data_IF_251643932621
#
_entry.id   IF_251643932621
#
_cell.length_a   1.000
_cell.length_b   1.000
_cell.length_c   1.000
_cell.angle_alpha   90.00
_cell.angle_beta   90.00
_cell.angle_gamma   90.00
#
_symmetry.space_group_name_H-M   'P 1'
#
loop_
_entity.id
_entity.type
_entity.pdbx_description
1 polymer ?
#
# COMPACT_ATOMS: atom_id res chain seq x y z
N UNK A 1 12.89 8.04 6.89
CA UNK A 1 13.90 7.69 6.42
C UNK A 1 13.52 6.14 5.45
N UNK A 2 13.24 5.20 6.29
CA UNK A 2 13.03 3.95 5.56
C UNK A 2 12.32 3.77 4.44
N UNK A 3 11.56 4.74 4.38
CA UNK A 3 10.48 4.78 2.92
C UNK A 3 10.94 4.76 1.75
N UNK A 4 11.98 5.69 2.46
CA UNK A 4 13.17 6.23 0.80
C UNK A 4 13.24 4.87 0.16
N UNK A 5 14.21 4.09 0.67
CA UNK A 5 14.96 3.08 -0.12
C UNK A 5 13.77 1.61 -0.10
N UNK A 6 12.31 1.95 0.07
CA UNK A 6 11.34 1.28 -0.23
C UNK A 6 10.77 1.39 -1.80
N UNK A 7 10.82 3.03 -1.81
CA UNK A 7 10.38 3.77 -2.93
C UNK A 7 11.53 3.87 -4.06
N UNK A 8 12.73 3.82 -4.09
CA UNK A 8 13.53 3.99 -5.18
C UNK A 8 13.82 2.39 -5.50
N UNK A 9 13.82 1.50 -4.17
CA UNK A 9 13.27 -0.31 -5.03
C UNK A 9 12.34 -0.42 -5.50
N UNK A 10 11.12 0.12 -5.33
CA UNK A 10 10.21 -0.07 -6.19
C UNK A 10 9.99 0.92 -7.88
N UNK A 11 11.41 1.51 -7.73
CA UNK A 11 11.52 1.99 -9.62
C UNK A 11 10.77 3.69 -8.86
N UNK A 12 9.82 3.90 -8.18
CA UNK A 12 9.97 5.52 -7.47
C UNK A 12 10.84 6.17 -7.52
N UNK A 13 10.76 7.73 -8.04
CA UNK A 13 11.82 8.74 -8.02
C UNK A 13 11.25 9.88 -7.26
N UNK A 14 10.03 10.30 -7.43
CA UNK A 14 9.38 11.10 -7.05
C UNK A 14 8.39 10.88 -5.99
N UNK A 15 8.39 11.74 -4.65
CA UNK A 15 7.11 11.48 -4.01
C UNK A 15 6.46 12.58 -3.18
N UNK A 16 5.49 13.02 -4.15
CA UNK A 16 4.65 14.31 -3.29
C UNK A 16 3.41 13.89 -2.48
N UNK A 17 3.79 14.86 -1.41
CA UNK A 17 3.17 14.37 0.03
C UNK A 17 2.26 15.96 0.84
N UNK A 18 1.00 15.64 1.17
CA UNK A 18 0.03 16.93 2.22
C UNK A 18 0.47 17.28 3.27
N UNK A 19 0.92 15.75 4.17
CA UNK A 19 1.34 15.78 5.54
C UNK A 19 2.73 15.15 5.80
N UNK A 20 3.45 15.71 6.38
CA UNK A 20 3.46 17.26 7.69
C UNK A 20 3.21 17.86 7.22
N UNK A 21 2.36 18.67 7.57
CA UNK A 21 2.31 20.69 7.09
C UNK A 21 3.38 21.10 7.82
N UNK A 22 3.75 22.50 7.49
CA UNK A 22 4.78 23.16 7.79
C UNK A 22 4.86 23.74 9.20
N UNK A 23 3.84 23.66 9.88
CA UNK A 23 3.54 24.02 11.08
C UNK A 23 4.03 22.50 12.24
N UNK A 24 3.90 21.34 11.31
CA UNK A 24 3.99 20.12 11.74
C UNK A 24 5.73 19.82 11.73
N UNK A 25 6.45 20.18 10.41
CA UNK A 25 7.86 19.64 10.45
C UNK A 25 8.34 20.74 9.28
N UNK A 26 9.15 21.25 10.12
CA UNK A 26 9.94 22.56 9.40
C UNK A 26 11.21 21.14 8.53
N UNK A 27 10.93 21.78 7.11
CA UNK A 27 11.79 21.47 5.79
C UNK A 27 12.86 21.85 5.47
N UNK A 28 14.01 22.12 4.47
CA UNK A 28 14.86 22.70 4.09
C UNK A 28 14.34 23.58 3.08
N UNK A 29 13.24 23.35 2.56
CA UNK A 29 12.26 23.23 1.47
C UNK A 29 11.55 23.08 1.05
N UNK A 30 10.24 23.22 0.25
CA UNK A 30 9.16 22.49 0.21
C UNK A 30 9.55 21.49 -0.62
N UNK A 31 10.23 21.54 -2.13
CA UNK A 31 11.10 20.53 -2.64
C UNK A 31 12.18 19.98 -2.41
N UNK A 32 12.81 18.92 -2.16
CA UNK A 32 14.02 18.05 -1.73
C UNK A 32 14.56 17.11 -2.20
N UNK A 33 16.15 17.05 -2.52
CA UNK A 33 16.45 15.35 -1.98
C UNK A 33 16.05 14.56 -0.79
N UNK A 34 15.21 13.77 -0.78
CA UNK A 34 14.60 13.06 0.06
C UNK A 34 15.68 11.66 0.63
N UNK A 35 16.25 11.33 1.66
CA UNK A 35 17.75 10.83 1.43
C UNK A 35 17.78 9.27 2.25
N UNK A 36 17.12 8.43 2.32
CA UNK A 36 17.43 6.97 3.11
C UNK A 36 18.63 6.66 3.48
N UNK A 37 18.65 5.63 4.48
CA UNK A 37 18.96 5.12 5.52
C UNK A 37 20.24 4.33 4.58
N UNK A 38 20.21 3.83 3.62
CA UNK A 38 21.44 3.20 2.48
C UNK A 38 21.76 3.91 1.71
N UNK A 39 21.43 4.97 1.79
CA UNK A 39 22.02 6.08 0.34
C UNK A 39 21.04 6.04 -0.64
N UNK A 40 19.83 5.87 -0.56
CA UNK A 40 19.14 6.04 -1.66
C UNK A 40 18.30 7.28 -1.84
N UNK A 41 17.81 7.86 -2.48
CA UNK A 41 17.31 9.01 -2.78
C UNK A 41 15.86 9.15 -3.94
N UNK A 42 15.14 10.18 -3.08
CA UNK A 42 14.05 10.31 -4.20
C UNK A 42 13.63 11.71 -3.88
N UNK A 43 12.87 12.67 -4.97
CA UNK A 43 12.91 14.25 -5.14
C UNK A 43 11.32 13.91 -4.53
N UNK A 44 11.26 14.63 -3.45
CA UNK A 44 10.19 14.90 -2.54
C UNK A 44 9.66 16.67 -2.53
N UNK A 45 8.20 16.52 -2.46
CA UNK A 45 7.59 17.85 -2.35
C UNK A 45 6.59 17.92 -2.15
N UNK A 46 6.25 18.44 -0.85
CA UNK A 46 5.11 19.41 -0.38
C UNK A 46 4.25 20.19 -0.53
N UNK A 47 2.65 19.80 -1.26
CA UNK A 47 2.06 20.22 -1.52
C UNK A 47 1.60 21.88 -0.81
N UNK A 48 1.52 22.80 -1.60
CA UNK A 48 1.21 24.07 -1.31
C UNK A 48 -0.10 23.84 -0.87
N UNK A 49 -0.38 24.47 0.60
CA UNK A 49 -1.87 24.86 1.17
C UNK A 49 -2.31 23.18 1.36
N UNK A 50 -3.33 22.83 0.45
CA UNK A 50 -4.17 21.34 0.92
C UNK A 50 -3.85 20.29 -0.66
N UNK A 51 -4.69 19.31 -0.81
CA UNK A 51 -4.17 19.11 -2.20
C UNK A 51 -5.53 19.43 -2.87
N UNK A 52 -6.99 19.84 -2.07
CA UNK A 52 -8.07 20.45 -2.31
C UNK A 52 -7.98 21.98 -2.75
N UNK A 53 -9.18 22.23 -3.43
CA UNK A 53 -9.69 23.94 -3.34
C UNK A 53 -11.69 23.61 -3.02
N UNK A 54 -12.05 24.58 -2.31
CA UNK A 54 -13.46 24.77 -2.03
C UNK A 54 -13.80 25.15 -3.62
N UNK A 55 -14.95 25.09 -4.25
CA UNK A 55 -15.55 25.11 -5.45
C UNK A 55 -15.44 26.85 -5.43
N UNK A 56 -14.81 27.29 -7.01
CA UNK A 56 -14.89 28.84 -7.15
C UNK A 56 -13.44 29.38 -6.76
N UNK A 57 -12.77 28.22 -5.48
CA UNK A 57 -11.25 28.81 -4.70
C UNK A 57 -10.40 28.67 -5.68
N UNK A 58 -10.38 28.28 -6.66
CA UNK A 58 -8.93 27.63 -7.55
C UNK A 58 -8.27 28.77 -7.63
N UNK A 59 -8.56 30.28 -8.34
CA UNK A 59 -8.05 31.46 -8.23
C UNK A 59 -7.39 31.63 -7.02
N UNK A 60 -7.79 32.01 -5.79
CA UNK A 60 -7.58 32.56 -4.66
C UNK A 60 -6.41 31.48 -4.36
N UNK A 61 -6.28 30.63 -4.29
CA UNK A 61 -5.48 29.60 -4.21
C UNK A 61 -3.90 29.88 -4.71
N UNK A 62 -4.62 29.90 -6.37
CA UNK A 62 -3.05 30.18 -7.34
C UNK A 62 -2.36 31.79 -6.38
N UNK A 63 -3.32 32.73 -6.70
CA UNK A 63 -3.02 34.06 -6.32
C UNK A 63 -1.59 34.13 -5.00
N UNK A 64 -2.50 32.87 -4.12
CA UNK A 64 -1.50 32.83 -2.96
C UNK A 64 -0.13 32.23 -3.15
N UNK A 65 -0.29 31.45 -4.32
CA UNK A 65 0.65 30.18 -4.38
C UNK A 65 1.76 31.72 -4.79
N UNK A 66 1.14 32.35 -5.58
CA UNK A 66 2.00 32.92 -6.48
C UNK A 66 2.52 34.32 -5.67
N UNK A 67 2.29 34.55 -4.96
CA UNK A 67 2.32 35.73 -3.70
C UNK A 67 3.46 34.97 -3.01
N UNK A 68 3.61 34.08 -2.62
CA UNK A 68 4.44 33.07 -1.54
C UNK A 68 5.50 32.72 -2.33
N UNK A 69 5.49 32.52 -3.20
CA UNK A 69 6.56 31.21 -4.26
C UNK A 69 6.90 32.01 -5.32
N UNK A 70 7.12 33.57 -5.51
CA UNK A 70 7.45 34.05 -6.43
C UNK A 70 8.56 34.31 -6.68
N UNK A 71 9.63 33.62 -5.79
CA UNK A 71 11.19 33.26 -6.09
C UNK A 71 11.69 32.00 -6.75
N UNK A 72 10.28 31.27 -7.05
CA UNK A 72 10.69 29.92 -7.50
C UNK A 72 10.28 29.77 -8.97
N UNK A 73 11.47 28.95 -9.39
CA UNK A 73 11.12 28.80 -11.04
C UNK A 73 10.19 27.90 -11.44
N UNK A 74 9.63 27.21 -10.80
CA UNK A 74 8.47 26.52 -11.20
C UNK A 74 7.68 25.88 -10.15
N UNK A 75 6.49 25.73 -9.75
CA UNK A 75 5.96 25.74 -8.54
C UNK A 75 4.50 24.75 -9.18
N UNK A 76 4.02 23.74 -8.30
CA UNK A 76 2.88 22.71 -8.67
C UNK A 76 1.97 23.49 -7.38
N UNK A 77 0.81 23.28 -7.89
CA UNK A 77 -0.33 24.01 -7.27
C UNK A 77 -1.88 22.51 -7.82
N UNK A 78 -2.17 21.57 -6.95
CA UNK A 78 -3.30 21.01 -6.99
C UNK A 78 -4.29 21.97 -6.74
N UNK A 79 -5.59 22.00 -7.43
CA UNK A 79 -6.87 22.38 -7.09
C UNK A 79 -8.09 21.29 -7.42
N UNK A 80 -9.03 22.05 -7.25
CA UNK A 80 -10.32 21.14 -7.43
C UNK A 80 -10.97 20.61 -6.19
N UNK A 81 -12.37 20.55 -6.12
CA UNK A 81 -12.88 19.64 -5.17
C UNK A 81 -12.52 18.71 -5.19
N UNK A 82 -12.62 17.93 -3.62
CA UNK A 82 -12.14 16.98 -2.66
C UNK A 82 -12.75 16.67 -1.70
N UNK A 83 -12.13 15.79 -0.83
CA UNK A 83 -12.23 15.46 0.40
C UNK A 83 -13.15 14.26 0.27
N UNK A 84 -14.55 13.61 -0.28
CA UNK A 84 -15.24 12.97 -0.14
C UNK A 84 -15.83 12.96 -2.22
N UNK A 85 -15.04 13.04 -3.08
CA UNK A 85 -15.59 13.09 -4.59
C UNK A 85 -15.36 14.28 -5.31
N UNK A 86 -15.59 14.58 -6.10
CA UNK A 86 -15.45 16.00 -6.85
C UNK A 86 -14.24 16.07 -8.13
N UNK A 87 -13.81 17.14 -8.07
CA UNK A 87 -12.90 17.47 -9.17
C UNK A 87 -13.17 18.49 -9.80
N UNK A 88 -12.15 19.50 -10.73
CA UNK A 88 -12.26 20.79 -11.26
C UNK A 88 -13.78 21.01 -11.59
N UNK A 89 -14.31 22.67 -11.10
CA UNK A 89 -15.20 22.85 -11.52
C UNK A 89 -15.04 23.19 -12.76
N UNK A 90 -16.48 23.79 -13.74
CA UNK A 90 -15.93 24.76 -14.79
C UNK A 90 -16.12 26.06 -14.38
N UNK A 91 -16.54 26.95 -13.28
CA UNK A 91 -16.07 28.14 -12.96
C UNK A 91 -15.10 28.18 -12.45
N UNK A 92 -13.79 27.40 -11.73
CA UNK A 92 -12.88 27.09 -11.81
C UNK A 92 -11.61 27.13 -12.67
N UNK A 93 -12.14 26.49 -14.05
CA UNK A 93 -11.40 26.42 -15.01
C UNK A 93 -11.40 27.65 -15.87
N UNK A 94 -13.06 28.30 -15.84
CA UNK A 94 -13.23 29.42 -16.65
C UNK A 94 -12.72 30.69 -16.05
N UNK A 95 -12.19 31.15 -14.31
CA UNK A 95 -11.59 31.90 -13.68
C UNK A 95 -10.14 31.68 -13.90
N UNK A 96 -9.42 30.71 -13.81
CA UNK A 96 -8.05 30.00 -14.27
C UNK A 96 -7.63 30.45 -15.93
N UNK A 97 -8.30 29.55 -16.52
CA UNK A 97 -7.80 30.68 -18.02
C UNK A 97 -8.12 31.94 -18.03
N UNK A 98 -9.16 32.77 -17.66
CA UNK A 98 -8.69 33.80 -17.50
C UNK A 98 -7.60 34.88 -17.42
N UNK A 99 -7.50 34.19 -15.82
CA UNK A 99 -6.23 34.66 -15.36
C UNK A 99 -5.05 34.42 -16.05
N UNK A 100 -4.80 32.84 -16.86
CA UNK A 100 -3.51 32.67 -17.27
C UNK A 100 -3.72 33.49 -18.12
N UNK A 101 -4.49 34.21 -19.51
CA UNK A 101 -4.11 35.30 -19.91
C UNK A 101 -3.28 36.69 -19.77
N UNK A 102 -3.25 36.93 -18.51
CA UNK A 102 -3.09 38.24 -18.32
C UNK A 102 -2.31 38.12 -17.24
N UNK A 103 -1.68 37.01 -16.63
CA UNK A 103 -0.59 36.81 -15.54
C UNK A 103 0.80 37.02 -16.31
N UNK A 104 1.37 37.30 -15.12
CA UNK A 104 3.44 37.86 -15.69
C UNK A 104 4.05 36.65 -15.36
N UNK A 105 3.64 35.25 -15.52
CA UNK A 105 4.29 34.17 -15.59
C UNK A 105 3.51 32.95 -16.25
N UNK A 106 3.84 31.76 -16.54
CA UNK A 106 3.45 30.92 -17.49
C UNK A 106 2.69 30.09 -16.38
N UNK A 107 1.21 29.77 -16.62
CA UNK A 107 0.57 29.00 -16.10
C UNK A 107 0.00 27.89 -17.21
N UNK A 108 0.21 26.47 -16.56
CA UNK A 108 0.07 25.74 -17.44
C UNK A 108 -0.68 24.42 -16.61
N UNK A 109 -1.76 23.74 -17.44
CA UNK A 109 -2.78 22.40 -16.68
C UNK A 109 -1.48 21.16 -16.93
N UNK A 110 -0.79 20.75 -15.79
CA UNK A 110 -0.10 19.73 -15.96
C UNK A 110 -0.18 18.58 -15.12
N UNK A 111 0.68 17.67 -14.43
CA UNK A 111 1.02 16.27 -13.87
C UNK A 111 1.96 16.72 -13.04
N UNK A 112 1.93 16.03 -11.55
CA UNK A 112 3.22 15.86 -10.35
C UNK A 112 4.65 15.70 -11.98
N UNK A 113 4.31 14.59 -12.45
CA UNK A 113 5.75 14.00 -13.52
C UNK A 113 6.16 15.21 -14.25
N UNK A 114 6.05 15.66 -14.71
CA UNK A 114 5.78 17.37 -15.79
C UNK A 114 6.73 18.11 -14.56
N UNK A 115 5.86 18.36 -13.53
CA UNK A 115 6.45 19.39 -12.63
C UNK A 115 7.75 18.96 -11.95
N UNK A 116 7.86 17.47 -11.77
CA UNK A 116 9.37 16.88 -11.65
C UNK A 116 10.55 16.86 -12.81
N UNK A 117 10.08 16.52 -13.63
CA UNK A 117 10.70 16.37 -14.65
C UNK A 117 11.07 17.92 -14.94
N UNK A 118 11.02 19.43 -14.58
CA UNK A 118 11.35 20.65 -15.31
C UNK A 118 12.21 21.11 -13.72
N UNK A 119 12.48 20.45 -12.26
CA UNK A 119 12.89 20.78 -11.47
C UNK A 119 14.69 20.30 -11.42
N UNK A 120 15.24 21.50 -11.46
CA UNK A 120 16.79 21.87 -10.91
C UNK A 120 17.20 20.31 -9.91
N UNK A 121 17.60 19.63 -10.19
CA UNK A 121 17.67 18.31 -9.02
C UNK A 121 18.72 18.77 -8.45
N UNK A 122 19.78 19.44 -9.29
CA UNK A 122 21.35 19.52 -8.10
C UNK A 122 21.16 20.93 -7.56
N UNK A 123 20.11 21.78 -7.07
CA UNK A 123 20.37 22.86 -6.41
C UNK A 123 19.49 22.05 -5.44
N UNK A 124 18.58 21.31 -5.33
CA UNK A 124 17.97 20.93 -4.25
C UNK A 124 18.51 20.53 -3.23
N UNK A 125 18.05 21.22 -1.83
CA UNK A 125 18.68 20.36 -0.70
C UNK A 125 18.65 19.45 -0.09
N UNK A 126 19.00 18.82 0.65
CA UNK A 126 19.01 17.42 1.08
C UNK A 126 18.40 17.13 2.15
N UNK A 127 17.42 16.44 2.60
CA UNK A 127 16.88 15.84 3.76
C UNK A 127 16.92 14.26 4.25
N UNK A 128 17.71 13.98 5.33
CA UNK A 128 17.57 12.66 5.64
C UNK A 128 16.77 12.06 6.64
N UNK A 129 15.72 12.99 7.47
CA UNK A 129 14.74 12.78 8.20
C UNK A 129 13.63 12.02 8.14
N UNK A 130 12.71 11.87 8.99
CA UNK A 130 11.39 11.27 8.47
C UNK A 130 10.11 12.16 8.73
N UNK A 131 8.96 11.69 7.72
CA UNK A 131 8.37 12.57 7.45
C UNK A 131 7.01 12.22 7.80
N UNK A 132 6.83 11.84 9.13
CA UNK A 132 5.77 11.09 9.81
C UNK A 132 5.39 11.46 10.96
N UNK A 133 5.60 12.79 11.76
CA UNK A 133 5.39 13.20 12.82
C UNK A 133 3.74 12.95 13.02
N UNK A 134 3.17 12.97 12.10
CA UNK A 134 1.35 13.09 12.36
C UNK A 134 0.76 11.54 11.98
N UNK A 135 -0.39 11.15 12.47
CA UNK A 135 -1.34 10.38 12.63
C UNK A 135 -0.41 9.05 13.15
N UNK A 136 0.48 9.04 13.86
CA UNK A 136 1.62 8.00 14.28
C UNK A 136 0.70 6.61 15.19
N UNK A 137 -0.45 7.05 15.48
CA UNK A 137 -0.93 6.24 16.24
C UNK A 137 -2.13 4.96 15.07
N UNK A 138 -1.92 5.68 14.02
CA UNK A 138 -2.62 4.59 13.13
C UNK A 138 -1.73 3.11 12.80
N UNK A 139 -0.36 3.32 13.37
CA UNK A 139 0.41 2.14 13.53
C UNK A 139 -0.19 1.17 14.07
N UNK A 140 -0.92 1.45 15.37
CA UNK A 140 -1.02 0.50 16.62
C UNK A 140 -2.50 0.29 16.93
N UNK A 141 -3.23 1.44 16.38
CA UNK A 141 -4.81 1.42 16.44
C UNK A 141 -5.67 0.24 15.90
N UNK A 142 -6.66 -0.38 16.35
CA UNK A 142 -7.35 -1.22 16.05
C UNK A 142 -6.20 -2.33 15.35
N UNK A 143 -5.46 -3.30 16.86
CA UNK A 143 -4.24 -3.77 16.19
C UNK A 143 -4.98 -5.20 15.52
N UNK A 144 -6.18 -5.82 15.88
CA UNK A 144 -6.90 -6.70 15.16
C UNK A 144 -7.12 -6.89 13.61
N UNK A 145 -6.89 -5.60 13.06
CA UNK A 145 -7.04 -5.61 11.45
C UNK A 145 -5.72 -5.75 10.68
N UNK A 146 -5.13 -4.90 11.60
CA UNK A 146 -3.38 -5.34 10.94
C UNK A 146 -3.12 -6.80 11.61
N UNK A 147 -3.35 -7.37 12.37
CA UNK A 147 -2.63 -8.64 12.46
C UNK A 147 -3.62 -9.97 11.39
N UNK A 148 -4.91 -9.79 11.49
CA UNK A 148 -5.67 -10.27 10.18
C UNK A 148 -5.34 -10.58 8.60
N UNK A 149 -4.80 -8.37 8.28
CA UNK A 149 -4.70 -8.08 7.24
C UNK A 149 -3.00 -8.86 7.08
N UNK A 150 -2.46 -9.02 8.18
CA UNK A 150 -0.75 -9.45 7.72
C UNK A 150 -0.99 -11.15 7.48
N UNK A 151 -1.68 -11.70 8.57
CA UNK A 151 -2.72 -13.13 7.92
C UNK A 151 -3.05 -13.45 7.01
N UNK A 152 -3.60 -12.58 6.32
CA UNK A 152 -4.38 -13.21 5.00
C UNK A 152 -3.24 -12.86 3.68
N UNK A 153 -2.40 -12.18 3.76
CA UNK A 153 -1.58 -11.72 2.80
C UNK A 153 -0.52 -12.60 2.84
N UNK A 154 0.00 -13.38 3.74
CA UNK A 154 0.90 -14.36 4.08
C UNK A 154 0.50 -15.54 3.12
N UNK A 155 -1.40 -15.76 3.77
CA UNK A 155 -2.18 -17.04 3.24
C UNK A 155 -2.69 -17.16 2.39
N UNK A 156 -2.73 -15.96 1.41
CA UNK A 156 -2.86 -15.58 -0.36
C UNK A 156 -1.69 -16.08 -0.60
N UNK A 157 -0.34 -15.88 -0.30
CA UNK A 157 0.89 -16.09 -1.34
C UNK A 157 1.39 -17.74 -0.81
N UNK A 158 0.75 -18.19 0.07
CA UNK A 158 0.77 -19.96 0.30
C UNK A 158 -0.30 -20.18 -0.33
N UNK A 159 -1.82 -19.94 -0.74
CA UNK A 159 -2.10 -20.64 -1.51
C UNK A 159 -1.99 -20.52 -2.98
N UNK A 160 -1.64 -19.07 -3.18
CA UNK A 160 -1.20 -19.28 -4.71
C UNK A 160 0.14 -20.05 -5.07
N UNK A 161 1.09 -20.25 -4.30
CA UNK A 161 2.37 -20.87 -4.24
C UNK A 161 1.88 -22.71 -4.53
N UNK A 162 0.92 -23.46 -3.15
CA UNK A 162 0.51 -24.41 -3.52
C UNK A 162 -0.11 -24.57 -4.51
N UNK A 163 -1.02 -23.96 -4.96
CA UNK A 163 -2.02 -23.92 -6.15
C UNK A 163 -1.08 -24.36 -7.52
N UNK A 164 0.09 -23.32 -7.68
CA UNK A 164 0.56 -23.46 -8.53
C UNK A 164 1.44 -24.66 -8.37
N UNK A 165 1.86 -25.03 -7.61
CA UNK A 165 2.98 -26.12 -7.62
C UNK A 165 1.69 -27.70 -7.81
N UNK A 166 0.06 -27.91 -7.45
CA UNK A 166 -0.57 -28.99 -8.14
C UNK A 166 -1.46 -28.82 -9.20
N UNK A 167 -1.12 -27.26 -9.98
CA UNK A 167 -1.47 -26.74 -11.56
C UNK A 167 -0.27 -27.89 -12.07
N UNK A 168 0.89 -27.08 -11.79
CA UNK A 168 2.13 -27.73 -12.35
C UNK A 168 2.68 -29.22 -12.43
N UNK A 169 2.47 -29.98 -11.53
CA UNK A 169 2.58 -31.22 -11.06
C UNK A 169 1.23 -32.13 -11.49
N UNK A 170 0.12 -31.86 -10.82
CA UNK A 170 -0.79 -32.56 -10.98
C UNK A 170 -2.17 -32.66 -12.39
N UNK A 171 -1.85 -31.16 -13.24
CA UNK A 171 -2.68 -30.70 -13.93
C UNK A 171 -4.50 -30.55 -12.85
N UNK A 172 -4.15 -29.85 -11.85
CA UNK A 172 -5.35 -29.62 -11.28
C UNK A 172 -5.79 -28.12 -12.04
N UNK A 173 -7.15 -27.60 -12.13
CA UNK A 173 -7.50 -26.18 -12.35
C UNK A 173 -6.78 -25.48 -11.46
N UNK A 174 -6.59 -24.44 -12.15
CA UNK A 174 -6.27 -23.04 -11.35
C UNK A 174 -7.64 -22.38 -11.01
N UNK A 175 -7.22 -22.32 -9.57
CA UNK A 175 -8.22 -21.57 -8.34
C UNK A 175 -8.92 -19.95 -8.69
N UNK A 176 -8.61 -19.52 -10.04
CA UNK A 176 -8.39 -18.13 -10.41
C UNK A 176 -9.99 -17.55 -8.79
N UNK A 177 -11.21 -17.87 -8.93
CA UNK A 177 -11.88 -17.52 -8.22
C UNK A 177 -11.93 -17.40 -6.67
N UNK A 178 -11.39 -18.03 -6.51
CA UNK A 178 -10.96 -18.53 -4.79
C UNK A 178 -10.36 -17.28 -4.15
N UNK A 179 -8.78 -17.34 -5.22
CA UNK A 179 -7.67 -16.52 -5.07
C UNK A 179 -7.87 -15.21 -5.15
N UNK A 180 -9.31 -14.88 -6.36
CA UNK A 180 -9.19 -13.69 -6.74
C UNK A 180 -10.43 -12.68 -5.70
N UNK A 181 -11.18 -13.76 -4.98
CA UNK A 181 -12.09 -13.15 -3.81
C UNK A 181 -11.35 -13.10 -2.38
N UNK A 182 -10.58 -13.61 -2.26
CA UNK A 182 -9.70 -13.29 -0.94
C UNK A 182 -8.91 -12.09 -1.45
N UNK A 183 -7.97 -12.35 -2.46
CA UNK A 183 -7.24 -10.64 -3.01
C UNK A 183 -8.20 -9.57 -2.75
N UNK A 184 -9.46 -9.79 -3.47
CA UNK A 184 -10.43 -8.23 -2.85
C UNK A 184 -10.76 -8.19 -1.67
N UNK A 185 -10.85 -9.24 -0.91
CA UNK A 185 -10.96 -8.82 0.96
C UNK A 185 -9.63 -8.24 0.90
N UNK A 186 -8.57 -8.42 0.90
CA UNK A 186 -7.29 -7.61 1.23
C UNK A 186 -7.30 -6.50 1.34
N UNK A 187 -6.94 -5.99 -0.28
CA UNK A 187 -7.27 -5.21 -1.09
C UNK A 187 -8.45 -4.19 -0.75
N UNK A 188 -9.67 -4.41 -0.17
CA UNK A 188 -10.49 -3.82 0.28
C UNK A 188 -9.99 -3.15 1.72
N UNK A 189 -9.69 -4.18 2.41
CA UNK A 189 -9.20 -3.68 3.96
C UNK A 189 -8.22 -2.85 3.80
N UNK A 190 -7.49 -2.62 2.94
CA UNK A 190 -6.29 -1.68 2.71
C UNK A 190 -6.78 -0.28 2.70
N UNK A 191 -8.18 0.17 2.74
CA UNK A 191 -8.81 1.80 2.95
C UNK A 191 -7.91 2.46 3.75
N UNK A 192 -7.56 3.77 3.51
CA UNK A 192 -6.91 4.63 4.46
C UNK A 192 -7.59 4.79 5.70
N UNK A 193 -9.38 4.40 5.86
CA UNK A 193 -9.62 4.30 7.46
C UNK A 193 -9.89 3.14 8.16
N UNK A 194 -9.08 1.58 7.14
CA UNK A 194 -9.70 0.40 7.53
C UNK A 194 -8.30 -0.01 7.92
N UNK A 195 -7.38 -0.12 7.35
CA UNK A 195 -5.94 -0.23 7.49
C UNK A 195 -5.23 0.46 8.72
N UNK A 196 -5.16 1.78 8.70
CA UNK A 196 -5.04 2.54 9.62
C UNK A 196 -5.71 1.88 11.21
N UNK A 197 -7.02 1.84 10.94
CA UNK A 197 -7.70 1.82 12.45
C UNK A 197 -8.58 3.21 13.06
N UNK A 198 -8.60 3.84 12.08
CA UNK A 198 -9.89 5.23 11.93
C UNK A 198 -10.90 5.10 12.01
N UNK A 199 -11.59 3.96 11.80
CA UNK A 199 -12.97 3.36 11.54
C UNK A 199 -13.68 3.53 12.32
N UNK A 200 -15.12 3.39 12.62
CA UNK A 200 -16.22 3.09 13.74
C UNK A 200 -15.94 1.80 13.73
N UNK A 201 -16.34 1.67 15.39
CA UNK A 201 -16.26 0.59 15.81
C UNK A 201 -17.40 -1.21 15.05
N UNK A 202 -18.44 -0.48 14.50
CA UNK A 202 -19.53 -0.97 13.19
C UNK A 202 -18.46 -1.46 12.42
N UNK A 203 -17.64 -0.81 11.52
CA UNK A 203 -16.93 -0.66 10.44
C UNK A 203 -15.81 -1.49 10.80
N UNK A 204 -15.21 -1.75 11.79
CA UNK A 204 -14.38 -2.60 12.25
C UNK A 204 -14.43 -3.96 12.34
N UNK A 205 -15.86 -4.27 13.10
CA UNK A 205 -16.73 -5.04 12.89
C UNK A 205 -16.89 -6.32 11.51
N UNK A 206 -17.23 -5.15 10.53
CA UNK A 206 -17.42 -5.69 9.03
C UNK A 206 -16.30 -5.91 8.17
N UNK A 207 -15.17 -5.10 8.73
CA UNK A 207 -14.04 -5.46 7.78
C UNK A 207 -13.38 -6.82 8.74
N UNK A 208 -13.34 -7.00 10.17
CA UNK A 208 -12.70 -7.94 10.77
C UNK A 208 -13.50 -9.57 10.20
N UNK A 209 -14.98 -9.21 9.73
CA UNK A 209 -15.73 -10.32 8.90
C UNK A 209 -15.00 -10.86 7.62
N UNK A 210 -14.84 -9.61 6.60
CA UNK A 210 -14.06 -9.27 5.46
C UNK A 210 -13.36 -10.11 5.44
N UNK A 211 -12.09 -9.69 6.47
CA UNK A 211 -10.86 -10.61 6.35
C UNK A 211 -10.64 -11.83 6.80
N UNK A 212 -11.80 -12.60 8.08
CA UNK A 212 -11.97 -13.82 8.14
C UNK A 212 -12.49 -14.80 6.74
N UNK A 213 -13.36 -14.26 6.22
CA UNK A 213 -14.10 -14.71 5.16
C UNK A 213 -12.59 -14.64 4.26
N UNK A 214 -12.12 -14.11 3.57
CA UNK A 214 -11.13 -14.25 3.10
C UNK A 214 -9.91 -15.10 3.34
N UNK A 215 -9.65 -15.34 4.88
CA UNK A 215 -8.63 -16.48 5.54
C UNK A 215 -9.73 -17.70 5.35
N UNK A 216 -10.66 -18.14 5.92
CA UNK A 216 -11.13 -19.15 5.60
C UNK A 216 -11.43 -19.69 4.10
N UNK A 217 -11.44 -19.41 3.11
CA UNK A 217 -11.55 -19.23 2.01
C UNK A 217 -9.96 -20.11 1.16
N UNK A 218 -8.95 -19.63 1.40
CA UNK A 218 -7.88 -19.49 1.78
C UNK A 218 -7.48 -20.91 2.37
N UNK A 219 -7.55 -21.15 3.60
CA UNK A 219 -7.66 -22.29 4.53
C UNK A 219 -8.15 -23.58 4.05
N UNK A 220 -9.48 -23.40 3.36
CA UNK A 220 -10.33 -24.58 2.80
C UNK A 220 -9.49 -24.84 1.39
N UNK A 221 -8.98 -23.93 0.36
CA UNK A 221 -8.25 -23.98 -0.66
C UNK A 221 -6.99 -24.82 -0.42
N UNK A 222 -5.72 -24.25 0.84
CA UNK A 222 -5.16 -24.77 1.45
C UNK A 222 -5.22 -26.16 1.35
N UNK A 223 -5.99 -26.26 2.43
CA UNK A 223 -6.46 -27.83 2.82
C UNK A 223 -6.48 -29.02 1.51
N UNK A 224 -7.18 -28.57 0.87
CA UNK A 224 -7.52 -29.43 -0.61
C UNK A 224 -6.75 -29.67 -1.44
N UNK A 225 -6.06 -28.62 -1.45
CA UNK A 225 -4.70 -28.70 -2.46
C UNK A 225 -3.67 -29.63 -1.95
N UNK A 226 -3.40 -29.54 -0.26
CA UNK A 226 -2.50 -30.27 0.31
C UNK A 226 -2.97 -31.81 0.05
N UNK A 227 -4.53 -32.27 0.22
CA UNK A 227 -4.52 -33.46 0.22
C UNK A 227 -4.84 -33.96 -0.98
N UNK A 228 -4.92 -33.23 -2.09
CA UNK A 228 -4.49 -33.55 -3.82
C UNK A 228 -3.15 -33.74 -3.55
N UNK A 229 -1.96 -33.24 -2.88
CA UNK A 229 -0.71 -33.57 -3.21
C UNK A 229 0.06 -34.69 -2.56
N UNK A 230 -0.83 -34.93 -1.72
CA UNK A 230 -0.47 -36.06 -0.45
C UNK A 230 -0.76 -37.27 -1.41
N UNK A 231 -2.01 -37.37 -1.83
CA UNK A 231 -2.57 -38.64 -2.24
C UNK A 231 -1.88 -38.77 -3.72
N UNK A 232 -1.04 -38.08 -4.12
CA UNK A 232 0.15 -38.24 -5.54
C UNK A 232 1.41 -38.49 -4.92
N UNK A 233 1.74 -39.10 -3.33
CA UNK A 233 2.96 -39.36 -3.32
C UNK A 233 2.60 -41.11 -3.27
N UNK A 234 3.97 -41.71 -2.71
CA UNK A 234 4.14 -42.90 -2.91
C UNK A 234 3.88 -43.37 -1.68
N UNK A 235 2.71 -44.26 -1.20
CA UNK A 235 2.07 -44.95 0.15
C UNK A 235 3.68 -45.31 1.12
N UNK A 236 3.67 -44.81 2.16
CA UNK A 236 4.28 -45.08 3.44
C UNK A 236 4.38 -46.80 3.14
N UNK A 237 5.94 -47.49 3.54
CA UNK A 237 6.16 -48.99 3.79
C UNK A 237 5.82 -49.31 5.38
N UNK A 238 4.86 -49.95 5.93
CA UNK A 238 5.28 -50.76 6.95
C UNK A 238 4.71 -49.72 8.04
N UNK A 239 5.27 -49.83 9.01
CA UNK A 239 5.10 -49.31 10.28
C UNK A 239 5.68 -47.31 10.31
N UNK A 240 5.88 -47.24 9.42
CA UNK A 240 6.66 -45.57 8.78
C UNK A 240 5.61 -44.72 8.78
N UNK A 241 5.62 -43.58 9.24
CA UNK A 241 4.51 -42.34 9.70
C UNK A 241 5.39 -41.15 8.86
N UNK A 242 5.16 -41.03 7.21
CA UNK A 242 5.58 -40.01 6.76
C UNK A 242 5.33 -38.87 6.89
N UNK A 243 5.94 -38.12 6.98
CA UNK A 243 5.88 -36.74 7.45
C UNK A 243 6.75 -35.33 6.07
N UNK A 244 5.38 -34.63 5.45
CA UNK A 244 5.68 -33.76 4.50
C UNK A 244 6.11 -32.56 5.28
N UNK A 245 6.36 -31.71 4.58
CA UNK A 245 7.28 -30.44 4.22
C UNK A 245 7.69 -29.62 3.52
N UNK A 246 6.54 -28.69 3.34
CA UNK A 246 6.53 -27.87 2.23
C UNK A 246 7.48 -26.58 2.68
N UNK A 247 7.95 -26.15 1.48
CA UNK A 247 9.20 -24.83 1.52
C UNK A 247 7.80 -23.64 0.53
N UNK A 248 7.43 -22.90 0.72
CA UNK A 248 6.79 -21.88 -0.07
C UNK A 248 8.16 -21.14 -0.64
N UNK A 249 9.30 -20.83 -0.05
CA UNK A 249 10.13 -19.68 -0.44
C UNK A 249 10.98 -20.39 -1.72
N UNK A 250 11.51 -19.84 -2.30
CA UNK A 250 12.18 -19.90 -3.87
C UNK A 250 14.17 -20.13 -2.74
N UNK A 251 14.29 -20.00 -1.63
CA UNK A 251 15.72 -19.97 -1.35
C UNK A 251 14.87 -21.27 -0.24
N UNK A 252 16.57 -22.14 -0.09
CA UNK A 252 16.21 -22.91 1.26
C UNK A 252 16.22 -22.14 3.07
N UNK A 253 15.17 -22.91 3.71
CA UNK A 253 15.34 -22.31 5.03
C UNK A 253 15.46 -23.53 5.76
N UNK A 254 15.96 -23.12 7.05
CA UNK A 254 16.39 -23.67 8.01
C UNK A 254 15.24 -23.27 9.33
N UNK A 255 14.74 -24.26 9.77
CA UNK A 255 13.41 -23.92 10.56
C UNK A 255 12.98 -25.21 11.80
N UNK A 256 12.61 -24.90 12.70
CA UNK A 256 11.92 -26.15 13.41
C UNK A 256 10.71 -26.41 13.24
N UNK A 257 10.46 -27.52 13.12
CA UNK A 257 8.95 -27.91 12.38
C UNK A 257 8.24 -28.51 13.92
N UNK A 258 6.64 -27.94 14.29
CA UNK A 258 6.19 -28.71 14.99
C UNK A 258 5.85 -29.60 14.71
N UNK A 259 5.32 -30.89 15.29
CA UNK A 259 4.77 -32.28 14.60
C UNK A 259 3.49 -32.57 15.97
N UNK A 260 2.61 -32.46 15.30
CA UNK A 260 1.38 -33.27 16.01
C UNK A 260 0.74 -35.06 15.63
N UNK A 261 1.54 -36.06 15.89
CA UNK A 261 1.62 -37.23 16.03
C UNK A 261 0.55 -38.25 16.90
N UNK A 262 -0.19 -38.69 16.57
CA UNK A 262 -1.25 -39.92 17.30
C UNK A 262 -0.30 -41.01 17.05
N UNK A 263 0.33 -41.46 17.76
CA UNK A 263 0.97 -42.77 17.49
C UNK A 263 0.67 -44.36 18.00
N UNK A 264 -0.95 -44.39 18.35
CA UNK A 264 -2.26 -45.16 18.89
C UNK A 264 -3.53 -45.18 17.97
N UNK A 265 -4.12 -46.22 18.02
CA UNK A 265 -5.48 -46.60 17.57
C UNK A 265 -5.89 -45.63 19.07
N UNK A 266 -6.58 -44.11 18.97
CA UNK A 266 -7.48 -44.10 19.66
C UNK A 266 -9.04 -44.93 19.13
N UNK A 267 -9.11 -46.35 20.29
CA UNK A 267 -10.49 -46.71 20.09
C UNK A 267 -11.56 -45.90 20.69
N UNK A 268 -12.22 -45.37 19.97
CA UNK A 268 -13.98 -44.98 20.40
C UNK A 268 -14.32 -45.88 20.86
N UNK A 269 -14.00 -46.47 21.99
CA UNK A 269 -15.20 -47.44 22.43
C UNK A 269 -16.40 -47.13 23.31
N UNK A 270 -17.52 -47.14 22.47
CA UNK A 270 -18.79 -46.65 22.99
C UNK A 270 -18.89 -47.58 24.02
#
# INVERSE_FOLDING_TARGET
AGLVQILARCGFRNYLFGRPLRSELPLPGETFRWSGYAGSEVIASRLFDNYQSLRGEALNKLKKLLAERSGDAVALLPWGIGDHGGGPSRADLEALDAFRSVASCTIIHSTPDAFFAELDHAALPVYSGDLNPTFVGCYTSQLRIKQRHRRLENRLKLAETLALHAFCRLGRSWPETTLRTAADDLLFTEFHDILPGSQSAPAEADSLRQLDHGLEELDLLTLKTWFALLRSEAPAKGAELPVFVFNPHPWPVRRIVDLELQLADQNWTD
#
